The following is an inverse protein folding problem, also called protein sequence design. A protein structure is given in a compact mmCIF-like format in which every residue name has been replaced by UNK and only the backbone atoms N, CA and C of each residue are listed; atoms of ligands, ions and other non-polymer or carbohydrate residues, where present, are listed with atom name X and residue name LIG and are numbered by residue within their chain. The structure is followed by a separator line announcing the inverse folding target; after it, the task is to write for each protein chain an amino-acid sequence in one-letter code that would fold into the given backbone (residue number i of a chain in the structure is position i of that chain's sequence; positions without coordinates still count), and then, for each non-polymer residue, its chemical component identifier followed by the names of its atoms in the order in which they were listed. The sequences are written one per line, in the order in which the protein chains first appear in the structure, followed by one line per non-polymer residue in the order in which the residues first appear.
data_IF_129016561129
#
_entry.id   IF_129016561129
#
_cell.length_a   1.000
_cell.length_b   1.000
_cell.length_c   1.000
_cell.angle_alpha   90.00
_cell.angle_beta   90.00
_cell.angle_gamma   90.00
#
_symmetry.space_group_name_H-M   'P 1'
#
loop_
_entity.id
_entity.type
_entity.pdbx_description
1 polymer ?
#
# COMPACT_ATOMS: atom_id res chain seq x y z
N UNK A 1 5.17 3.92 8.60
CA UNK A 1 4.92 5.37 8.95
C UNK A 1 3.84 6.05 9.34
N UNK A 2 3.61 6.66 10.12
CA UNK A 2 2.10 7.49 10.20
C UNK A 2 3.05 8.94 10.75
N UNK A 3 1.62 9.77 11.25
CA UNK A 3 1.35 10.80 11.41
C UNK A 3 2.53 11.02 12.69
N UNK A 4 2.31 10.07 13.53
CA UNK A 4 3.13 10.13 14.97
C UNK A 4 4.87 9.79 14.83
N UNK A 5 5.27 9.25 13.99
CA UNK A 5 6.46 8.96 13.63
C UNK A 5 7.00 9.38 12.89
N UNK A 6 6.34 9.83 11.61
CA UNK A 6 6.63 9.97 10.24
C UNK A 6 8.48 11.14 10.08
N UNK A 7 8.65 11.83 10.95
CA UNK A 7 9.79 12.65 11.78
C UNK A 7 10.92 11.53 12.08
N UNK A 8 10.71 10.25 12.53
CA UNK A 8 11.27 9.80 12.45
C UNK A 8 12.59 8.61 11.64
N UNK A 9 11.92 9.08 10.45
CA UNK A 9 12.44 8.68 8.93
C UNK A 9 14.13 8.57 9.08
N UNK A 10 14.72 9.74 9.60
CA UNK A 10 16.14 9.61 9.64
C UNK A 10 16.97 8.99 10.04
N UNK A 11 16.27 8.40 11.36
CA UNK A 11 16.82 7.63 12.77
C UNK A 11 16.84 6.08 12.02
N UNK A 12 15.20 6.16 11.30
CA UNK A 12 15.54 4.59 10.45
C UNK A 12 16.40 4.65 9.54
N UNK A 13 16.62 4.60 8.65
CA UNK A 13 17.73 5.38 7.35
C UNK A 13 18.89 5.19 8.27
N UNK A 14 19.45 6.27 9.33
CA UNK A 14 21.07 5.85 10.07
C UNK A 14 20.88 4.20 10.64
N UNK A 15 19.80 3.57 11.53
CA UNK A 15 19.90 2.76 11.74
C UNK A 15 19.98 1.37 10.41
N UNK A 16 19.30 1.92 9.42
CA UNK A 16 19.70 0.72 8.65
C UNK A 16 20.64 0.07 8.00
N UNK A 17 21.82 1.92 7.68
CA UNK A 17 23.09 1.69 7.18
C UNK A 17 23.95 1.32 8.38
N UNK A 18 23.88 1.46 9.90
CA UNK A 18 24.49 0.88 10.73
C UNK A 18 24.56 -0.47 10.68
N UNK A 19 23.13 -0.82 10.19
CA UNK A 19 23.00 -2.52 9.79
C UNK A 19 23.44 -2.89 8.74
N UNK A 20 24.10 -2.25 8.31
CA UNK A 20 24.36 -2.37 6.29
C UNK A 20 23.21 -3.36 5.40
N UNK A 21 21.79 -2.63 5.74
CA UNK A 21 21.21 -3.27 4.97
C UNK A 21 21.18 -2.98 3.51
N UNK A 22 20.36 -3.56 2.41
CA UNK A 22 20.80 -3.31 1.00
C UNK A 22 19.59 -2.03 0.63
N UNK A 23 18.61 -2.58 1.31
CA UNK A 23 17.34 -1.22 1.17
C UNK A 23 16.45 -0.80 2.37
N UNK A 24 16.02 -0.33 2.15
CA UNK A 24 14.82 0.16 3.72
C UNK A 24 13.67 1.13 2.52
N UNK A 25 12.67 -0.18 2.94
CA UNK A 25 11.36 0.60 2.59
C UNK A 25 10.26 0.62 3.44
N UNK A 26 9.85 1.94 3.71
CA UNK A 26 9.19 2.50 4.38
C UNK A 26 7.67 2.65 4.52
N UNK A 27 6.49 2.45 4.44
CA UNK A 27 4.95 1.72 4.46
C UNK A 27 4.54 3.05 4.77
N UNK A 28 3.27 3.42 4.13
CA UNK A 28 2.36 4.79 4.99
C UNK A 28 1.33 3.59 6.17
N UNK A 29 0.73 4.52 7.14
CA UNK A 29 0.26 3.27 8.30
C UNK A 29 -1.35 3.30 7.08
N UNK A 30 -1.33 1.88 7.43
CA UNK A 30 -3.32 1.83 6.44
C UNK A 30 -4.50 1.80 7.90
N UNK A 31 -4.91 2.66 7.50
CA UNK A 31 -6.20 2.69 8.55
C UNK A 31 -7.15 2.06 8.44
N UNK A 32 -7.90 1.89 9.71
CA UNK A 32 -9.01 0.99 10.18
C UNK A 32 -10.30 2.28 10.40
N UNK A 33 -11.33 1.55 10.33
CA UNK A 33 -12.66 2.00 10.91
C UNK A 33 -12.71 2.51 12.22
N UNK A 34 -11.66 1.78 13.28
CA UNK A 34 -11.76 2.17 14.92
C UNK A 34 -10.71 3.33 15.22
N UNK A 35 -10.92 4.07 16.38
CA UNK A 35 -10.94 5.21 16.79
C UNK A 35 -8.98 5.06 17.15
N UNK A 36 -8.62 6.09 16.79
CA UNK A 36 -6.69 6.34 16.77
C UNK A 36 -6.20 5.61 15.93
N UNK A 37 -7.05 5.06 14.91
CA UNK A 37 -6.51 4.14 13.93
C UNK A 37 -7.28 4.91 12.20
N UNK A 38 -8.06 6.04 12.48
CA UNK A 38 -8.84 6.57 11.32
C UNK A 38 -8.03 7.29 10.71
N UNK A 39 -7.91 7.62 9.04
CA UNK A 39 -7.00 8.07 7.91
C UNK A 39 -6.75 8.96 8.50
N UNK A 40 -7.32 10.20 9.27
CA UNK A 40 -7.17 11.61 9.84
C UNK A 40 -6.22 11.67 10.74
N UNK A 41 -6.33 10.96 11.63
CA UNK A 41 -5.50 10.47 12.68
C UNK A 41 -3.97 9.85 12.52
N UNK A 42 -3.41 9.08 11.45
CA UNK A 42 -2.82 8.73 11.61
C UNK A 42 -2.18 8.23 10.38
N UNK A 43 -3.01 8.79 8.77
CA UNK A 43 -2.41 8.49 7.72
C UNK A 43 -1.42 9.85 7.36
N UNK A 44 -0.20 9.64 6.40
CA UNK A 44 0.09 10.49 5.62
C UNK A 44 -0.56 11.28 4.95
N UNK A 45 -1.24 12.05 4.56
CA UNK A 45 -2.30 12.67 3.51
C UNK A 45 -1.20 13.18 2.14
N UNK A 46 -1.78 13.24 1.07
CA UNK A 46 -0.97 13.88 -0.07
C UNK A 46 -1.17 15.71 -0.36
N UNK A 47 -2.53 15.92 0.62
CA UNK A 47 -2.51 17.43 0.80
C UNK A 47 -1.73 17.97 2.19
N UNK A 48 -1.21 17.17 2.99
CA UNK A 48 -0.43 17.91 4.03
C UNK A 48 0.76 18.24 3.42
N UNK A 49 0.77 19.68 3.19
CA UNK A 49 2.26 20.05 2.78
C UNK A 49 3.36 20.17 3.81
N UNK A 50 3.24 20.00 4.94
CA UNK A 50 4.26 19.95 6.16
C UNK A 50 5.31 18.15 5.79
N UNK A 51 4.30 17.57 5.33
CA UNK A 51 4.96 16.11 5.24
C UNK A 51 5.42 15.93 3.91
N UNK A 52 4.75 16.41 2.62
CA UNK A 52 5.48 16.68 1.62
C UNK A 52 7.11 17.26 1.67
N UNK A 53 7.21 18.26 2.02
CA UNK A 53 8.11 18.97 2.13
C UNK A 53 9.14 18.21 3.08
N UNK A 54 8.96 17.59 3.95
CA UNK A 54 9.93 16.35 5.00
C UNK A 54 10.36 15.70 4.05
N UNK A 55 9.17 15.16 3.51
CA UNK A 55 9.58 13.58 2.88
C UNK A 55 10.40 14.15 1.89
N UNK A 56 9.98 15.14 0.75
CA UNK A 56 11.30 15.72 -0.24
C UNK A 56 12.74 15.94 -0.09
N UNK A 57 12.70 15.65 1.28
CA UNK A 57 14.47 16.38 1.45
C UNK A 57 15.04 15.42 2.88
N UNK A 58 14.38 14.25 2.94
CA UNK A 58 14.65 14.01 4.48
C UNK A 58 15.88 12.34 4.21
N UNK A 59 15.92 12.49 2.34
CA UNK A 59 16.83 11.32 2.39
C UNK A 59 17.84 11.51 1.62
N UNK A 60 19.21 11.31 2.31
CA UNK A 60 20.50 12.08 1.16
C UNK A 60 20.32 11.45 0.09
N UNK A 61 21.06 12.48 -0.96
CA UNK A 61 21.35 11.91 -2.62
C UNK A 61 21.83 10.78 -2.43
N UNK A 62 23.14 10.54 -1.55
CA UNK A 62 23.95 9.05 -1.54
C UNK A 62 23.38 7.92 -1.34
N UNK A 63 21.55 7.78 -0.23
CA UNK A 63 20.51 7.06 -0.76
C UNK A 63 19.65 6.99 -1.34
N UNK A 64 19.76 7.76 -2.50
CA UNK A 64 18.71 7.90 -3.30
C UNK A 64 18.52 6.48 -4.12
N UNK A 65 17.10 5.85 -4.10
CA UNK A 65 17.19 4.30 -4.84
C UNK A 65 17.78 2.99 -3.97
N UNK A 66 18.14 3.63 -2.83
CA UNK A 66 18.18 2.63 -1.62
C UNK A 66 17.05 2.81 -0.86
N UNK A 67 16.83 4.15 -0.71
CA UNK A 67 15.45 4.13 0.33
C UNK A 67 13.93 4.48 -0.28
N UNK A 68 13.00 3.69 -0.19
CA UNK A 68 11.58 4.12 -0.47
C UNK A 68 11.07 4.77 0.53
N UNK A 69 10.51 5.77 0.24
CA UNK A 69 9.94 6.25 1.75
C UNK A 69 7.65 5.87 1.23
N UNK A 70 7.03 6.46 2.32
CA UNK A 70 6.26 6.09 1.94
C UNK A 70 5.34 6.82 1.04
N UNK A 71 4.48 6.29 0.54
CA UNK A 71 3.40 6.24 -0.60
C UNK A 71 2.18 7.17 0.48
N UNK A 72 1.86 8.73 -0.50
CA UNK A 72 1.20 9.66 0.68
C UNK A 72 -0.24 9.18 -0.07
N UNK A 73 -1.14 9.43 0.85
CA UNK A 73 -2.64 9.21 0.69
C UNK A 73 -3.50 9.70 0.07
N UNK A 74 -3.96 10.01 -0.97
CA UNK A 74 -4.36 11.03 -2.02
C UNK A 74 -6.35 10.76 -2.12
N UNK A 75 -7.07 11.60 -1.04
CA UNK A 75 -8.22 11.02 -1.45
C UNK A 75 -9.12 11.41 -2.36
N UNK A 76 -8.65 12.33 -2.72
CA UNK A 76 -9.30 13.43 -4.30
C UNK A 76 -9.37 12.63 -5.33
N UNK A 77 -7.91 11.59 -5.29
CA UNK A 77 -7.99 11.02 -6.76
C UNK A 77 -9.09 10.03 -6.81
N UNK A 78 -9.38 9.94 -8.15
CA UNK A 78 -10.46 9.19 -8.67
C UNK A 78 -10.16 7.89 -9.16
N UNK A 79 -9.46 8.15 -9.73
CA UNK A 79 -8.48 6.60 -10.64
C UNK A 79 -8.20 5.76 -9.38
N UNK A 80 -8.67 4.26 -10.11
CA UNK A 80 -8.07 3.18 -8.91
C UNK A 80 -6.67 2.66 -10.19
N UNK A 81 -5.81 2.33 -9.42
CA UNK A 81 -4.49 2.16 -9.46
C UNK A 81 -4.09 0.73 -9.25
N UNK A 82 -4.89 0.30 -8.41
CA UNK A 82 -4.39 -1.22 -7.76
C UNK A 82 -5.00 -2.32 -8.82
N UNK A 83 -3.74 -3.16 -9.35
CA UNK A 83 -3.31 -4.19 -9.68
C UNK A 83 -3.50 -5.49 -9.49
N UNK A 84 -3.90 -5.44 -7.73
CA UNK A 84 -3.11 -6.74 -7.39
C UNK A 84 -3.50 -8.16 -7.43
N UNK A 85 -5.27 -7.79 -7.83
CA UNK A 85 -5.95 -8.75 -8.36
C UNK A 85 -4.98 -9.56 -9.58
N UNK A 86 -5.13 -8.76 -10.32
CA UNK A 86 -4.16 -9.50 -11.76
C UNK A 86 -2.71 -9.63 -11.46
N UNK A 87 -2.29 -9.39 -10.33
CA UNK A 87 -0.45 -9.70 -10.90
C UNK A 87 -0.11 -10.58 -9.18
N UNK A 88 -0.84 -10.77 -8.16
CA UNK A 88 -0.94 -11.70 -7.25
C UNK A 88 -1.83 -12.68 -6.74
N UNK A 89 -1.11 -14.07 -6.60
CA UNK A 89 -1.96 -14.57 -5.92
C UNK A 89 -1.01 -14.94 -4.43
N UNK A 90 -2.19 -14.93 -3.46
CA UNK A 90 -1.80 -14.90 -2.10
C UNK A 90 -2.47 -16.31 -1.51
N UNK A 91 -1.46 -17.41 -0.33
CA UNK A 91 -2.05 -18.54 -0.29
C UNK A 91 -1.09 -18.45 1.21
N UNK A 92 -2.26 -19.16 1.80
CA UNK A 92 -1.57 -19.10 3.52
C UNK A 92 -1.30 -20.72 4.44
N UNK A 93 -1.38 -20.72 4.65
CA UNK A 93 -0.58 -21.98 5.59
C UNK A 93 -1.46 -23.34 5.81
N UNK A 94 -2.81 -22.74 5.63
CA UNK A 94 -4.12 -23.54 5.71
C UNK A 94 -4.25 -24.19 3.95
N UNK A 95 -3.64 -23.47 3.21
CA UNK A 95 -3.91 -23.06 1.63
C UNK A 95 -5.07 -22.91 1.16
N UNK A 96 -5.66 -21.62 2.16
CA UNK A 96 -6.75 -20.62 1.53
C UNK A 96 -6.40 -19.34 -0.08
N UNK A 97 -6.54 -19.17 -0.84
CA UNK A 97 -5.97 -18.29 -1.57
C UNK A 97 -6.56 -16.93 -1.26
N UNK A 98 -6.13 -15.64 -1.44
CA UNK A 98 -7.12 -14.05 -2.07
C UNK A 98 -5.75 -13.74 -2.87
N UNK A 99 -6.04 -12.09 -2.98
CA UNK A 99 -5.49 -11.44 -3.96
C UNK A 99 -4.10 -10.39 -3.23
N UNK A 100 -4.55 -9.92 -2.23
CA UNK A 100 -3.90 -8.84 -0.95
C UNK A 100 -3.42 -8.95 -0.05
N UNK A 101 -2.65 -8.01 0.37
CA UNK A 101 -2.01 -8.50 1.78
C UNK A 101 -2.60 -7.23 3.08
N UNK A 102 -3.62 -5.91 1.87
CA UNK A 102 -3.51 -4.82 2.75
C UNK A 102 -4.46 -4.92 3.88
N UNK A 103 -6.12 -6.17 3.51
CA UNK A 103 -6.48 -6.73 5.19
C UNK A 103 -6.37 -8.14 4.74
N UNK A 104 -6.41 -8.50 6.15
CA UNK A 104 -6.92 -10.22 5.96
C UNK A 104 -8.62 -10.07 5.57
N UNK A 105 -8.60 -9.80 4.27
CA UNK A 105 -10.11 -10.12 3.55
C UNK A 105 -9.92 -11.52 3.78
N UNK A 106 -10.81 -11.81 4.50
CA UNK A 106 -11.34 -13.30 5.66
C UNK A 106 -11.11 -14.44 4.65
N UNK A 107 -9.58 -15.35 4.61
CA UNK A 107 -8.93 -16.01 3.97
C UNK A 107 -9.75 -17.36 4.02
N UNK A 108 -10.83 -17.29 5.37
CA UNK A 108 -11.71 -18.37 5.98
C UNK A 108 -12.78 -18.40 5.30
N UNK A 109 -12.70 -20.01 4.02
CA UNK A 109 -13.91 -20.01 3.07
C UNK A 109 -13.86 -21.05 2.52
N UNK A 110 -14.14 -21.55 1.55
CA UNK A 110 -14.45 -22.54 0.65
C UNK A 110 -13.22 -22.89 -0.42
N UNK A 111 -12.86 -21.71 -0.87
CA UNK A 111 -11.40 -21.51 -1.39
C UNK A 111 -9.99 -22.09 -1.03
N UNK A 112 -9.44 -23.17 -1.92
CA UNK A 112 -8.17 -23.63 -1.53
C UNK A 112 -7.61 -23.49 -2.77
N UNK A 113 -6.24 -23.58 -2.70
CA UNK A 113 -5.39 -23.52 -3.91
C UNK A 113 -5.11 -25.00 -4.60
N UNK A 114 -5.92 -25.68 -4.49
CA UNK A 114 -6.01 -26.94 -4.56
C UNK A 114 -7.32 -26.72 -5.89
N UNK A 115 -8.29 -25.93 -5.76
CA UNK A 115 -9.14 -25.60 -6.42
C UNK A 115 -8.76 -25.73 -8.30
N UNK A 116 -9.91 -26.16 -8.97
CA UNK A 116 -9.53 -25.72 -10.85
C UNK A 116 -10.12 -24.04 -10.75
N UNK A 117 -8.71 -23.69 -11.95
CA UNK A 117 -8.70 -22.40 -11.98
C UNK A 117 -8.88 -21.36 -11.06
N UNK A 118 -8.12 -21.77 -10.17
CA UNK A 118 -7.75 -20.41 -8.99
C UNK A 118 -7.95 -19.12 -9.28
N UNK A 119 -6.47 -18.97 -10.28
CA UNK A 119 -6.14 -17.42 -10.77
C UNK A 119 -7.77 -17.16 -11.49
N UNK A 120 -8.49 -18.02 -11.99
CA UNK A 120 -9.75 -17.53 -12.63
C UNK A 120 -10.98 -17.75 -12.14
N UNK A 121 -10.85 -17.73 -10.71
CA UNK A 121 -11.99 -17.85 -9.91
C UNK A 121 -13.08 -17.39 -9.77
N UNK A 122 -14.46 -16.93 -9.01
CA UNK A 122 -15.53 -15.99 -9.10
C UNK A 122 -14.97 -15.02 -8.26
N UNK A 123 -14.02 -15.35 -6.85
CA UNK A 123 -13.58 -14.15 -6.94
C UNK A 123 -12.33 -13.57 -6.89
N UNK A 124 -11.53 -13.97 -7.74
CA UNK A 124 -10.72 -13.01 -8.97
C UNK A 124 -11.21 -12.30 -9.67
N UNK A 125 -12.53 -12.58 -10.59
CA UNK A 125 -13.19 -12.39 -11.75
C UNK A 125 -14.35 -10.88 -11.01
N UNK A 126 -14.92 -11.34 -10.02
CA UNK A 126 -15.23 -9.89 -8.94
C UNK A 126 -14.58 -9.56 -8.70
N UNK A 127 -13.42 -9.03 -8.00
CA UNK A 127 -12.53 -8.19 -7.81
C UNK A 127 -11.68 -7.50 -8.32
N UNK A 128 -11.53 -8.32 -9.71
CA UNK A 128 -11.23 -7.44 -10.87
C UNK A 128 -12.24 -6.67 -12.10
N UNK A 129 -13.58 -6.96 -11.46
CA UNK A 129 -15.07 -6.41 -11.95
C UNK A 129 -14.53 -5.15 -11.11
N UNK A 130 -14.65 -4.80 -9.73
CA UNK A 130 -14.76 -4.03 -8.92
C UNK A 130 -13.56 -3.33 -8.99
N UNK A 131 -12.56 -3.35 -9.74
CA UNK A 131 -11.38 -2.70 -10.18
C UNK A 131 -11.51 -1.90 -11.34
N UNK A 132 -12.04 -2.85 -12.34
CA UNK A 132 -12.19 -2.38 -13.48
C UNK A 132 -13.19 -1.10 -13.89
N UNK A 133 -14.55 -1.51 -13.11
CA UNK A 133 -15.49 -0.58 -12.73
C UNK A 133 -15.33 0.67 -12.15
N UNK A 134 -15.72 1.69 -13.31
CA UNK A 134 -15.05 3.21 -12.57
C UNK A 134 -16.44 3.96 -11.14
N UNK A 135 -16.99 3.45 -10.99
CA UNK A 135 -17.42 3.47 -9.45
C UNK A 135 -16.57 3.26 -8.41
N UNK A 136 -16.01 4.09 -8.23
CA UNK A 136 -15.82 4.13 -6.26
C UNK A 136 -15.93 3.40 -4.86
N UNK A 137 -17.46 3.13 -5.34
CA UNK A 137 -18.22 2.87 -4.09
C UNK A 137 -18.61 1.56 -4.38
N UNK A 138 -18.07 0.94 -5.55
CA UNK A 138 -18.42 -0.19 -5.91
C UNK A 138 -16.78 -1.36 -5.10
N UNK A 139 -15.84 -0.36 -4.59
CA UNK A 139 -14.45 -1.09 -3.81
C UNK A 139 -15.11 -1.32 -2.06
N UNK A 140 -14.37 -2.64 -1.65
CA UNK A 140 -14.49 -2.55 -0.34
C UNK A 140 -14.18 -1.33 0.05
N UNK A 141 -14.55 -0.37 1.64
CA UNK A 141 -13.52 0.30 2.30
C UNK A 141 -12.20 0.00 2.35
N UNK A 142 -11.98 -0.95 2.56
CA UNK A 142 -10.00 -1.00 2.75
C UNK A 142 -9.40 -0.46 1.39
N UNK A 143 -10.17 -0.78 0.55
CA UNK A 143 -9.61 -0.38 -0.48
C UNK A 143 -10.07 1.44 -0.89
N UNK A 144 -10.83 1.63 -0.91
CA UNK A 144 -10.90 3.21 -0.47
C UNK A 144 -10.23 4.31 -0.44
N UNK A 145 -9.50 3.36 1.14
CA UNK A 145 -8.30 4.39 1.83
C UNK A 145 -6.82 3.82 1.84
N UNK A 146 -6.44 2.78 0.23
CA UNK A 146 -5.56 2.15 0.07
C UNK A 146 -4.39 2.74 -0.56
N UNK A 147 -3.17 2.92 0.30
CA UNK A 147 -2.26 3.60 -1.01
C UNK A 147 -1.69 2.94 -1.98
N UNK A 148 -2.03 1.62 -2.15
CA UNK A 148 -1.62 0.96 -3.27
C UNK A 148 -2.67 1.47 -4.58
N UNK A 149 -3.82 1.83 -3.79
CA UNK A 149 -5.02 2.45 -4.88
C UNK A 149 -5.24 3.76 -5.20
N UNK A 150 -4.60 4.72 -3.88
CA UNK A 150 -4.76 6.13 -4.16
C UNK A 150 -3.51 6.30 -3.86
N UNK A 151 -2.51 6.08 -4.12
CA UNK A 151 -1.24 6.68 -3.58
C UNK A 151 -0.73 7.31 -4.10
N UNK A 152 0.07 8.44 -3.69
CA UNK A 152 0.92 9.05 -4.68
C UNK A 152 2.28 9.59 -4.03
N UNK A 153 3.08 9.04 -5.18
CA UNK A 153 4.72 9.69 -4.59
C UNK A 153 5.16 10.94 -3.56
N UNK A 154 5.78 10.88 -2.67
CA UNK A 154 5.86 12.35 -1.88
C UNK A 154 7.11 12.84 -3.16
N UNK A 155 7.87 12.49 -3.91
CA UNK A 155 8.49 13.21 -4.95
C UNK A 155 8.22 12.56 -6.58
N UNK A 156 8.35 13.01 -7.37
CA UNK A 156 8.04 12.61 -8.42
C UNK A 156 8.83 11.92 -9.24
N UNK A 157 9.71 11.14 -8.23
CA UNK A 157 10.87 10.32 -8.80
C UNK A 157 9.75 8.98 -8.89
N UNK A 158 9.11 9.25 -10.28
CA UNK A 158 8.36 7.45 -11.00
C UNK A 158 9.69 6.66 -10.96
N UNK A 159 9.82 5.95 -10.06
CA UNK A 159 10.05 4.34 -9.80
C UNK A 159 9.17 3.56 -10.72
N UNK A 160 9.94 3.73 -12.09
CA UNK A 160 9.30 2.88 -13.19
C UNK A 160 10.29 1.85 -12.63
N UNK A 161 9.38 0.85 -11.92
CA UNK A 161 9.55 -0.63 -11.78
C UNK A 161 9.06 -1.38 -12.94
N UNK A 162 10.05 -0.98 -13.52
CA UNK A 162 10.13 -1.96 -15.07
C UNK A 162 10.41 -3.83 -14.12
N UNK A 163 9.77 -4.72 -14.37
CA UNK A 163 10.54 -5.39 -13.95
C UNK A 163 8.79 -6.90 -14.03
#
# INVERSE_FOLDING_TARGET
MDQQNYRLIPEFIKKGEDLGVDHISLYNFQPSPYDGFRVQERTLLAHDQEVVEFLKTVVPERLRGKVSLPTLLDLEQKEKKCRIHTTMLRVDADKNYSGCSIMLLNMEGDKKITDHEVWNSEFFQEMRGRFISPNKDDLYDPCKVCTRNYGVEPCGINMDSEG
#
